data_IF_222042111258
#
_entry.id   IF_222042111258
#
_cell.length_a   1.000
_cell.length_b   1.000
_cell.length_c   1.000
_cell.angle_alpha   90.00
_cell.angle_beta   90.00
_cell.angle_gamma   90.00
#
_symmetry.space_group_name_H-M   'P 1'
#
loop_
_entity.id
_entity.type
_entity.pdbx_description
1 polymer ?
#
# COMPACT_ATOMS: atom_id res chain seq x y z
N UNK A 1 -13.93 6.89 -28.66
CA UNK A 1 -12.72 7.11 -27.43
C UNK A 1 -13.30 7.52 -26.56
N UNK A 2 -13.28 6.65 -25.61
CA UNK A 2 -14.17 7.14 -24.18
C UNK A 2 -12.84 7.95 -23.41
N UNK A 3 -12.74 9.19 -22.75
CA UNK A 3 -12.04 9.53 -21.96
C UNK A 3 -12.36 10.03 -20.68
N UNK A 4 -12.32 9.90 -19.49
CA UNK A 4 -12.85 10.77 -18.33
C UNK A 4 -11.63 10.43 -17.32
N UNK A 5 -12.21 11.97 -16.66
CA UNK A 5 -10.96 12.32 -15.53
C UNK A 5 -11.94 12.49 -14.58
N UNK A 6 -11.90 12.18 -13.60
CA UNK A 6 -12.31 12.09 -11.86
C UNK A 6 -11.50 12.90 -11.00
N UNK A 7 -12.05 14.05 -10.31
CA UNK A 7 -11.28 14.49 -9.23
C UNK A 7 -12.06 14.71 -7.95
N UNK A 8 -11.70 13.77 -6.59
CA UNK A 8 -12.40 13.71 -5.30
C UNK A 8 -11.64 13.97 -4.76
N UNK A 9 -11.55 14.91 -3.09
CA UNK A 9 -11.24 15.40 -2.25
C UNK A 9 -11.98 15.58 -0.97
N UNK A 10 -11.13 15.70 0.18
CA UNK A 10 -11.74 15.35 1.79
C UNK A 10 -10.78 16.22 2.20
N UNK A 11 -11.08 16.92 3.48
CA UNK A 11 -10.42 17.75 4.14
C UNK A 11 -11.54 18.30 4.96
N UNK A 12 -10.49 18.41 6.66
CA UNK A 12 -10.64 18.79 7.82
C UNK A 12 -10.11 19.02 9.35
N UNK A 13 -10.89 18.92 10.31
CA UNK A 13 -9.86 18.47 10.87
C UNK A 13 -8.92 17.52 11.93
N UNK A 14 -7.91 17.67 12.19
CA UNK A 14 -7.14 16.00 12.63
C UNK A 14 -8.74 15.40 13.79
N UNK A 15 -8.81 15.88 14.42
CA UNK A 15 -10.10 15.37 15.39
C UNK A 15 -11.18 16.29 15.97
N UNK A 16 -11.95 15.68 16.47
CA UNK A 16 -13.01 16.92 17.36
C UNK A 16 -12.32 17.59 18.22
N UNK A 17 -11.09 17.09 18.44
CA UNK A 17 -10.35 17.97 19.95
C UNK A 17 -9.23 18.63 19.24
N UNK A 18 -8.83 18.71 17.91
CA UNK A 18 -7.50 19.42 17.37
C UNK A 18 -7.57 20.05 16.35
N UNK A 19 -7.79 20.78 16.14
CA UNK A 19 -7.70 21.86 14.70
C UNK A 19 -6.99 21.82 13.56
N UNK A 20 -5.50 21.24 14.10
CA UNK A 20 -4.29 21.08 13.11
C UNK A 20 -5.83 20.48 11.24
N UNK A 21 -4.70 20.43 10.78
CA UNK A 21 -5.32 20.34 9.14
C UNK A 21 -5.16 18.63 8.59
N UNK A 22 -6.39 18.19 8.11
CA UNK A 22 -6.06 16.94 7.63
C UNK A 22 -6.87 17.06 6.10
N UNK A 23 -5.65 16.80 5.15
CA UNK A 23 -6.76 16.41 3.62
C UNK A 23 -6.25 15.50 2.87
N UNK A 24 -6.70 14.99 1.77
CA UNK A 24 -6.41 13.74 1.08
C UNK A 24 -7.19 14.58 -0.54
N UNK A 25 -6.57 14.29 -1.99
CA UNK A 25 -7.46 14.19 -2.56
C UNK A 25 -6.82 13.21 -3.66
N UNK A 26 -7.56 12.81 -4.58
CA UNK A 26 -7.44 11.91 -5.75
C UNK A 26 -7.91 12.16 -7.01
N UNK A 27 -7.18 11.83 -8.23
CA UNK A 27 -7.21 12.10 -9.08
C UNK A 27 -6.76 10.64 -10.37
N UNK A 28 -8.39 10.76 -11.16
CA UNK A 28 -7.99 9.08 -12.14
C UNK A 28 -8.53 9.76 -13.04
N UNK A 29 -7.70 9.61 -13.47
CA UNK A 29 -7.55 9.46 -15.33
C UNK A 29 -8.01 8.42 -16.15
N UNK A 30 -8.77 7.82 -17.26
CA UNK A 30 -8.84 6.60 -18.31
C UNK A 30 -8.82 6.86 -19.15
N UNK A 31 -8.64 6.53 -19.94
CA UNK A 31 -8.32 6.79 -21.72
C UNK A 31 -8.13 4.82 -22.27
N UNK A 32 -9.17 5.38 -23.18
CA UNK A 32 -9.21 3.69 -24.22
C UNK A 32 -8.68 4.08 -25.09
N UNK A 33 -7.47 2.75 -25.80
CA UNK A 33 -7.21 3.00 -27.08
C UNK A 33 -7.59 1.76 -28.02
N UNK A 34 -7.45 1.77 -29.43
CA UNK A 34 -6.70 0.29 -30.18
C UNK A 34 -8.48 0.33 -30.38
N UNK A 35 -9.43 0.66 -30.87
CA UNK A 35 -10.55 0.25 -31.32
C UNK A 35 -11.56 -0.22 -29.43
N UNK A 36 -11.11 0.14 -28.33
CA UNK A 36 -11.56 0.14 -27.15
C UNK A 36 -10.95 -0.91 -26.63
N UNK A 37 -9.72 -2.03 -27.21
CA UNK A 37 -9.27 -3.04 -26.47
C UNK A 37 -8.29 -2.73 -25.74
N UNK A 38 -7.24 -1.70 -25.85
CA UNK A 38 -6.55 -1.12 -24.36
C UNK A 38 -6.64 -0.45 -24.18
N UNK A 39 -6.87 -0.42 -22.31
CA UNK A 39 -7.44 0.51 -21.49
C UNK A 39 -6.29 0.85 -20.32
N UNK A 40 -6.18 2.48 -20.36
CA UNK A 40 -5.07 3.16 -19.44
C UNK A 40 -6.36 3.67 -18.52
N UNK A 41 -5.45 3.49 -17.02
CA UNK A 41 -5.79 4.03 -16.10
C UNK A 41 -4.78 4.36 -14.88
N UNK A 42 -4.79 5.89 -15.05
CA UNK A 42 -4.08 6.69 -14.12
C UNK A 42 -4.69 7.13 -12.76
N UNK A 43 -4.35 6.70 -11.76
CA UNK A 43 -4.29 7.51 -10.43
C UNK A 43 -3.69 7.96 -9.38
N UNK A 44 -3.62 9.53 -8.92
CA UNK A 44 -2.70 9.89 -8.33
C UNK A 44 -3.40 10.09 -7.13
N UNK A 45 -2.83 9.92 -6.04
CA UNK A 45 -3.37 10.07 -4.76
C UNK A 45 -2.22 10.88 -3.81
N UNK A 46 -3.03 11.67 -2.86
CA UNK A 46 -1.66 13.26 -1.96
C UNK A 46 -2.75 12.95 -0.47
N UNK A 47 -2.36 13.07 0.15
CA UNK A 47 -2.24 13.08 1.93
C UNK A 47 -1.65 14.05 2.32
N UNK A 48 -2.01 14.87 3.07
CA UNK A 48 -1.47 15.66 4.07
C UNK A 48 -1.79 15.50 6.17
N UNK A 49 -1.20 15.44 6.97
CA UNK A 49 -1.74 15.71 8.37
C UNK A 49 -0.76 16.84 9.12
N UNK A 50 -1.61 17.55 9.78
CA UNK A 50 -0.52 18.51 10.43
C UNK A 50 -0.24 17.67 11.44
N UNK A 51 0.59 18.64 12.30
CA UNK A 51 0.83 18.13 13.99
C UNK A 51 0.82 16.37 14.28
N UNK A 52 1.06 15.51 13.65
CA UNK A 52 1.19 14.27 13.88
C UNK A 52 2.17 13.89 14.23
N UNK A 53 2.59 12.28 14.86
CA UNK A 53 3.63 11.48 15.20
C UNK A 53 3.68 10.60 13.98
N UNK A 54 4.96 11.29 13.49
CA UNK A 54 5.65 10.36 12.33
C UNK A 54 7.12 9.34 12.74
N UNK A 55 7.53 8.12 11.75
CA UNK A 55 8.68 8.05 12.02
C UNK A 55 9.92 8.74 12.10
N UNK A 56 9.89 9.92 11.19
CA UNK A 56 10.76 10.25 10.65
C UNK A 56 10.84 11.93 12.19
N UNK A 57 9.82 11.70 12.57
CA UNK A 57 9.71 13.12 13.90
C UNK A 57 10.25 12.42 15.32
N UNK A 58 9.67 11.12 15.22
CA UNK A 58 10.71 10.11 16.70
C UNK A 58 11.93 9.70 16.64
N UNK A 59 12.70 9.39 14.87
CA UNK A 59 13.84 9.09 14.83
C UNK A 59 14.75 10.65 14.68
N UNK A 60 13.93 12.18 14.66
CA UNK A 60 15.05 13.10 14.66
C UNK A 60 14.84 13.77 16.06
N UNK A 61 14.31 13.19 17.13
CA UNK A 61 13.89 13.78 18.46
C UNK A 61 13.13 14.70 18.76
N UNK A 62 12.27 14.91 17.62
CA UNK A 62 11.65 15.89 17.50
C UNK A 62 10.52 16.21 19.04
N UNK A 63 9.83 17.09 19.43
CA UNK A 63 9.66 17.20 20.48
C UNK A 63 7.76 16.50 20.44
N UNK A 64 7.54 15.38 21.49
CA UNK A 64 6.36 14.52 20.97
C UNK A 64 6.58 13.65 19.79
N UNK A 65 7.72 13.33 19.10
CA UNK A 65 7.89 13.02 17.75
C UNK A 65 7.08 13.72 16.95
N UNK A 66 6.27 14.78 17.06
CA UNK A 66 5.14 15.83 15.88
C UNK A 66 6.01 16.35 14.92
N UNK A 67 5.48 16.00 13.88
CA UNK A 67 5.80 17.30 12.48
C UNK A 67 4.41 16.63 11.28
N UNK A 68 4.52 17.95 10.26
CA UNK A 68 3.50 17.52 9.33
C UNK A 68 3.92 16.78 8.28
N UNK A 69 2.92 15.63 8.54
CA UNK A 69 2.98 14.47 7.10
C UNK A 69 2.73 14.41 6.07
N UNK A 70 3.07 14.21 4.70
CA UNK A 70 2.97 13.92 3.74
C UNK A 70 3.21 12.75 3.08
N UNK A 71 2.22 12.04 2.05
CA UNK A 71 2.72 11.25 1.36
C UNK A 71 1.80 11.41 -0.28
N UNK A 72 2.31 10.66 -0.97
CA UNK A 72 1.49 10.42 -2.29
C UNK A 72 1.45 8.81 -3.12
N UNK A 73 0.87 8.43 -3.72
CA UNK A 73 0.48 7.23 -4.90
C UNK A 73 0.37 7.44 -6.27
N UNK A 74 1.21 6.73 -6.98
CA UNK A 74 0.82 6.59 -8.14
C UNK A 74 0.42 5.20 -8.47
N UNK A 75 -0.51 5.29 -9.30
CA UNK A 75 -0.98 4.06 -9.59
C UNK A 75 -1.38 4.14 -11.34
N UNK A 76 -0.74 2.73 -11.85
CA UNK A 76 -0.77 2.57 -13.33
C UNK A 76 -1.46 1.70 -13.76
N UNK A 77 -2.54 1.19 -14.54
CA UNK A 77 -3.02 0.09 -15.30
C UNK A 77 -3.46 0.35 -16.55
N UNK A 78 -2.26 -0.91 -17.28
CA UNK A 78 -2.55 -1.00 -18.43
C UNK A 78 -3.43 -2.31 -18.33
N UNK A 79 -4.51 -2.29 -19.09
CA UNK A 79 -5.29 -4.16 -19.64
C UNK A 79 -5.72 -3.90 -21.22
N UNK A 80 -5.52 -4.95 -21.75
CA UNK A 80 -5.84 -5.37 -22.77
C UNK A 80 -6.47 -6.47 -23.02
N UNK A 81 -7.38 -6.35 -24.11
CA UNK A 81 -8.62 -7.62 -24.65
C UNK A 81 -7.82 -8.03 -25.74
N UNK A 82 -7.23 -9.15 -25.52
CA UNK A 82 -6.71 -10.23 -26.58
C UNK A 82 -7.60 -11.12 -27.26
N UNK A 83 -8.87 -11.07 -26.40
CA UNK A 83 -10.00 -11.54 -27.27
C UNK A 83 -11.06 -11.79 -26.49
N UNK A 84 -12.32 -12.06 -26.90
CA UNK A 84 -13.78 -12.12 -26.07
C UNK A 84 -13.70 -12.77 -25.05
N UNK A 85 -12.92 -13.40 -24.65
CA UNK A 85 -12.99 -14.11 -23.28
C UNK A 85 -11.55 -14.72 -22.70
N UNK A 86 -10.55 -13.89 -22.98
CA UNK A 86 -9.22 -12.95 -22.66
C UNK A 86 -8.94 -12.10 -22.81
N UNK A 87 -8.33 -11.44 -21.43
CA UNK A 87 -7.74 -10.01 -21.17
C UNK A 87 -6.68 -9.80 -20.66
N UNK A 88 -5.64 -9.56 -20.43
CA UNK A 88 -4.32 -9.63 -19.71
C UNK A 88 -4.50 -8.14 -19.26
N UNK A 89 -3.59 -7.81 -18.10
CA UNK A 89 -3.57 -6.79 -17.41
C UNK A 89 -1.81 -6.75 -16.84
N UNK A 90 -1.43 -4.83 -16.60
CA UNK A 90 -0.10 -4.92 -15.91
C UNK A 90 -1.00 -3.94 -14.61
N UNK A 91 -0.37 -3.92 -13.57
CA UNK A 91 -0.66 -2.51 -12.53
C UNK A 91 0.83 -2.29 -12.47
N UNK A 92 1.19 -1.07 -12.32
CA UNK A 92 2.38 -0.58 -11.71
C UNK A 92 1.79 0.62 -10.32
N UNK A 93 2.66 0.47 -9.41
CA UNK A 93 1.85 1.19 -8.04
C UNK A 93 3.46 1.56 -7.66
N UNK A 94 3.46 2.59 -7.21
CA UNK A 94 4.62 3.25 -6.61
C UNK A 94 3.49 4.60 -5.19
N UNK A 95 4.16 4.68 -4.01
CA UNK A 95 3.59 5.11 -3.09
C UNK A 95 4.81 5.20 -2.42
N UNK A 96 5.12 6.64 -1.95
CA UNK A 96 5.89 7.49 -1.33
C UNK A 96 5.14 8.01 0.17
N UNK A 97 5.21 7.90 1.31
CA UNK A 97 5.37 7.50 2.63
C UNK A 97 6.59 8.72 3.18
N UNK A 98 6.55 10.30 3.22
CA UNK A 98 7.57 11.08 3.40
C UNK A 98 8.11 11.17 4.51
N UNK A 99 7.29 10.81 5.82
CA UNK A 99 7.81 11.02 6.97
C UNK A 99 7.21 9.61 7.91
N UNK A 100 6.69 8.78 7.46
CA UNK A 100 6.68 7.20 7.75
C UNK A 100 5.57 7.10 8.70
N UNK A 101 4.07 8.11 8.19
CA UNK A 101 2.86 7.94 8.76
C UNK A 101 2.21 7.29 8.85
N UNK A 102 2.02 7.01 7.21
CA UNK A 102 0.98 5.89 6.62
C UNK A 102 1.07 4.51 6.58
N UNK A 103 2.55 4.25 6.76
CA UNK A 103 3.27 3.03 6.20
C UNK A 103 3.79 2.62 8.02
N UNK A 104 2.78 1.96 8.77
CA UNK A 104 3.99 1.52 10.09
C UNK A 104 4.66 -0.03 9.77
N UNK A 105 5.70 -0.60 10.43
CA UNK A 105 6.31 -1.66 9.57
C UNK A 105 5.18 -3.01 10.16
N UNK A 106 5.70 -3.98 9.68
CA UNK A 106 4.12 -5.09 9.02
C UNK A 106 3.44 -4.77 10.19
N UNK A 107 2.47 -4.55 10.26
CA UNK A 107 1.49 -4.40 11.02
C UNK A 107 0.75 -5.45 11.69
N UNK A 108 0.99 -7.13 11.57
CA UNK A 108 1.11 -8.17 12.53
C UNK A 108 1.85 -7.62 13.63
N UNK A 109 3.25 -7.43 13.84
CA UNK A 109 3.95 -7.16 14.32
C UNK A 109 3.56 -6.61 15.89
N UNK A 110 3.27 -5.03 15.66
CA UNK A 110 2.91 -4.84 16.98
C UNK A 110 0.93 -5.22 16.97
N UNK A 111 0.46 -5.56 16.14
CA UNK A 111 -0.90 -6.52 16.41
C UNK A 111 -0.68 -7.94 17.43
N UNK A 112 0.41 -8.34 17.33
CA UNK A 112 0.71 -10.09 17.87
C UNK A 112 1.10 -9.67 18.85
N UNK A 113 1.27 -8.35 19.81
CA UNK A 113 2.09 -8.20 20.91
C UNK A 113 1.09 -8.18 22.02
N UNK A 114 2.12 -9.14 22.93
CA UNK A 114 1.39 -9.93 24.04
C UNK A 114 2.12 -9.21 25.33
N UNK A 115 1.77 -9.15 26.68
CA UNK A 115 2.35 -9.01 28.05
C UNK A 115 2.15 -10.15 28.72
N UNK A 116 3.32 -11.33 28.96
CA UNK A 116 3.31 -12.14 30.14
C UNK A 116 3.15 -11.92 31.41
N UNK A 117 2.68 -12.75 32.48
CA UNK A 117 2.60 -12.49 33.69
C UNK A 117 3.95 -11.74 34.46
N UNK A 118 4.83 -11.74 33.70
CA UNK A 118 5.98 -11.06 34.47
C UNK A 118 6.35 -9.67 34.01
N UNK A 119 5.22 -9.31 32.94
CA UNK A 119 5.15 -8.00 32.34
C UNK A 119 6.08 -7.26 31.31
N UNK A 120 6.88 -8.56 31.03
CA UNK A 120 7.65 -8.83 29.57
C UNK A 120 6.87 -8.60 28.07
N UNK A 121 6.92 -7.54 27.57
CA UNK A 121 6.38 -7.60 25.99
C UNK A 121 6.59 -8.16 24.68
N UNK A 122 6.30 -9.05 24.35
CA UNK A 122 6.99 -10.12 23.02
C UNK A 122 5.95 -9.73 22.07
N UNK A 123 6.48 -9.88 20.56
CA UNK A 123 5.15 -10.16 19.71
C UNK A 123 5.38 -11.29 19.21
N UNK A 124 4.39 -12.47 18.71
CA UNK A 124 4.58 -13.66 18.36
C UNK A 124 4.33 -13.76 16.89
N UNK A 125 4.40 -12.86 16.35
CA UNK A 125 4.51 -12.74 14.53
C UNK A 125 5.97 -12.21 14.18
N UNK A 126 6.68 -12.05 15.26
CA UNK A 126 7.98 -11.60 14.67
C UNK A 126 9.29 -11.26 15.46
N UNK A 127 10.06 -11.76 15.13
CA UNK A 127 11.43 -12.19 16.12
C UNK A 127 11.85 -10.96 17.15
N UNK A 128 12.99 -11.43 18.02
CA UNK A 128 13.53 -10.54 19.03
C UNK A 128 14.24 -9.77 18.26
N UNK A 129 14.68 -9.46 16.65
CA UNK A 129 14.83 -8.49 16.06
C UNK A 129 13.94 -7.60 15.43
N UNK A 130 13.31 -7.57 15.78
CA UNK A 130 11.71 -6.77 15.25
C UNK A 130 12.07 -5.34 15.74
N UNK A 131 12.45 -5.16 17.04
CA UNK A 131 13.28 -4.00 17.73
C UNK A 131 14.01 -3.27 17.08
N UNK A 132 15.19 -3.84 16.29
CA UNK A 132 15.97 -3.16 15.39
C UNK A 132 15.56 -3.21 14.02
N UNK A 133 14.39 -3.65 13.26
CA UNK A 133 13.94 -2.94 12.40
C UNK A 133 12.73 -1.85 12.23
N UNK A 134 12.27 -2.01 13.80
CA UNK A 134 11.36 -0.55 14.44
C UNK A 134 11.66 -0.28 15.47
N UNK A 135 12.88 0.87 15.28
CA UNK A 135 13.81 0.86 16.69
C UNK A 135 12.75 1.87 17.87
N UNK A 136 11.67 2.82 16.68
CA UNK A 136 10.81 3.94 17.73
C UNK A 136 9.29 2.93 17.62
N UNK A 137 9.10 1.91 18.27
CA UNK A 137 7.83 1.67 19.43
C UNK A 137 6.57 1.62 17.68
N UNK A 138 7.30 0.76 16.87
CA UNK A 138 6.69 0.59 15.69
C UNK A 138 6.42 1.99 14.37
N UNK A 139 7.15 2.76 14.43
CA UNK A 139 7.26 3.92 13.59
C UNK A 139 8.32 3.69 12.71
N UNK A 140 8.34 3.59 11.45
CA UNK A 140 9.60 3.43 10.42
C UNK A 140 9.47 4.85 10.18
N UNK A 141 10.81 5.55 9.42
CA UNK A 141 10.64 6.26 8.57
C UNK A 141 10.10 6.28 7.42
N UNK A 142 10.32 7.58 6.78
CA UNK A 142 10.12 7.62 5.79
C UNK A 142 10.49 7.01 4.23
N UNK A 143 9.86 6.44 3.69
CA UNK A 143 9.55 5.16 2.55
C UNK A 143 9.07 5.51 1.63
N UNK A 144 9.70 4.55 0.41
CA UNK A 144 9.23 4.41 -1.01
C UNK A 144 8.73 2.80 -1.16
N UNK A 145 7.40 2.52 -1.44
CA UNK A 145 7.21 1.21 -1.73
C UNK A 145 6.77 0.93 -3.17
N UNK A 146 6.67 0.19 -4.02
CA UNK A 146 6.52 0.18 -5.29
C UNK A 146 5.90 -1.32 -4.97
N UNK A 147 4.83 -1.53 -6.25
CA UNK A 147 4.54 -3.19 -6.72
C UNK A 147 4.01 -2.91 -8.29
N UNK A 148 4.85 -4.43 -8.82
CA UNK A 148 4.12 -4.47 -10.22
C UNK A 148 3.37 -5.84 -10.54
N UNK A 149 2.58 -5.63 -10.60
CA UNK A 149 1.01 -6.68 -10.24
C UNK A 149 1.04 -7.34 -12.01
N UNK A 150 1.18 -8.96 -12.65
CA UNK A 150 0.59 -9.17 -13.56
C UNK A 150 -0.01 -9.93 -13.66
N UNK A 151 -1.55 -10.26 -14.69
CA UNK A 151 -2.51 -11.05 -14.54
C UNK A 151 -3.82 -11.11 -15.43
N UNK A 152 -4.06 -12.48 -16.02
CA UNK A 152 -5.04 -12.64 -16.43
C UNK A 152 -6.65 -12.86 -16.69
N UNK A 153 -7.62 -12.44 -17.05
CA UNK A 153 -8.67 -11.77 -17.09
C UNK A 153 -9.13 -13.45 -18.29
N UNK A 154 -9.39 -14.91 -17.60
CA UNK A 154 -9.79 -15.60 -19.09
C UNK A 154 -11.09 -16.24 -18.84
N UNK A 155 -11.97 -16.43 -19.54
CA UNK A 155 -13.43 -17.52 -19.39
C UNK A 155 -13.21 -18.30 -20.26
N UNK A 156 -12.97 -19.28 -19.96
CA UNK A 156 -13.68 -20.52 -20.40
C UNK A 156 -14.55 -21.02 -20.67
N UNK A 157 -16.00 -20.42 -19.90
CA UNK A 157 -17.28 -20.70 -20.19
C UNK A 157 -17.85 -19.52 -19.60
N UNK A 158 -19.00 -19.07 -20.18
CA UNK A 158 -20.10 -17.95 -20.16
C UNK A 158 -20.08 -17.93 -18.26
N UNK A 159 -20.24 -18.94 -17.58
CA UNK A 159 -20.35 -18.26 -16.55
C UNK A 159 -18.96 -18.63 -15.60
N UNK A 160 -17.63 -18.93 -16.09
CA UNK A 160 -16.42 -19.11 -15.19
C UNK A 160 -15.59 -18.04 -15.88
N UNK A 161 -15.15 -17.28 -14.42
CA UNK A 161 -14.21 -16.59 -14.99
C UNK A 161 -12.98 -17.23 -13.88
N UNK A 162 -11.80 -17.50 -14.58
CA UNK A 162 -10.19 -17.36 -13.53
C UNK A 162 -9.41 -16.28 -13.94
N UNK A 163 -9.12 -15.81 -12.39
CA UNK A 163 -7.99 -14.93 -12.56
C UNK A 163 -6.90 -15.01 -11.75
N UNK A 164 -5.53 -15.94 -12.30
CA UNK A 164 -4.36 -15.88 -11.56
C UNK A 164 -3.90 -14.20 -12.04
N UNK A 165 -2.53 -14.32 -10.75
CA UNK A 165 -2.28 -13.04 -10.40
C UNK A 165 -0.54 -12.86 -9.89
N UNK A 166 0.22 -12.81 -10.50
CA UNK A 166 1.61 -12.33 -9.63
C UNK A 166 2.16 -11.31 -9.59
N UNK A 167 2.10 -10.88 -8.23
CA UNK A 167 2.93 -9.15 -7.70
C UNK A 167 3.97 -10.02 -7.04
N UNK A 168 4.72 -8.62 -7.85
CA UNK A 168 6.34 -8.36 -6.98
C UNK A 168 6.13 -6.90 -6.11
N UNK A 169 6.49 -6.79 -5.11
CA UNK A 169 6.67 -5.86 -3.71
C UNK A 169 7.92 -5.33 -3.77
N UNK A 170 8.48 -4.20 -3.02
CA UNK A 170 9.77 -4.10 -2.48
C UNK A 170 9.45 -2.71 -2.26
N UNK A 171 10.34 -2.09 -1.11
CA UNK A 171 10.26 -1.03 -0.29
C UNK A 171 11.85 -0.38 -0.27
N UNK A 172 11.99 0.85 -0.57
CA UNK A 172 13.15 1.56 0.11
C UNK A 172 12.82 2.07 1.45
N UNK A 173 14.53 1.81 2.19
CA UNK A 173 14.88 2.14 3.23
C UNK A 173 14.01 1.70 4.24
N UNK A 174 12.96 0.84 3.95
CA UNK A 174 12.31 -0.21 5.11
C UNK A 174 12.16 -1.75 4.43
N UNK A 175 12.29 -2.38 5.88
CA UNK A 175 11.70 -3.58 5.67
C UNK A 175 10.69 -3.68 5.92
N UNK A 176 9.32 -3.78 4.71
CA UNK A 176 7.60 -3.49 4.93
C UNK A 176 7.47 -5.68 5.19
N UNK A 177 7.92 -6.15 5.03
CA UNK A 177 7.95 -7.28 4.26
C UNK A 177 8.35 -8.93 5.66
N UNK A 178 7.91 -9.83 5.47
CA UNK A 178 8.51 -10.98 6.26
C UNK A 178 9.67 -12.18 5.43
N UNK A 179 10.18 -12.33 6.11
CA UNK A 179 10.98 -13.50 5.49
C UNK A 179 10.58 -14.64 5.97
N UNK A 180 11.45 -15.82 5.56
CA UNK A 180 11.07 -16.91 5.77
C UNK A 180 11.13 -17.60 7.51
N UNK A 181 11.80 -16.63 8.29
CA UNK A 181 11.49 -16.97 9.67
C UNK A 181 11.28 -15.53 10.53
N UNK A 182 10.53 -15.87 11.60
CA UNK A 182 9.72 -14.27 12.45
C UNK A 182 10.87 -13.28 12.48
N UNK A 183 12.30 -13.71 12.29
CA UNK A 183 13.50 -12.58 12.78
C UNK A 183 13.54 -12.07 11.36
N UNK A 184 13.30 -12.67 10.36
CA UNK A 184 14.25 -11.73 9.18
C UNK A 184 13.07 -11.17 8.46
N UNK A 185 13.07 -9.53 8.47
CA UNK A 185 12.62 -8.69 7.81
C UNK A 185 13.10 -8.60 6.43
N UNK A 186 12.21 -8.36 5.09
CA UNK A 186 12.98 -8.33 3.82
C UNK A 186 12.21 -6.63 3.53
N UNK A 187 12.71 -6.52 2.41
CA UNK A 187 12.64 -5.00 1.52
C UNK A 187 12.13 -5.57 0.12
N UNK A 188 11.13 -6.30 0.37
CA UNK A 188 10.46 -7.45 -1.19
C UNK A 188 9.45 -8.75 -0.32
N UNK A 189 8.78 -8.62 -1.89
CA UNK A 189 7.73 -9.83 -1.39
C UNK A 189 7.76 -10.27 -3.03
N UNK A 190 7.52 -11.84 -3.23
CA UNK A 190 6.54 -11.95 -4.32
C UNK A 190 5.27 -13.13 -3.92
N UNK A 191 4.22 -12.41 -4.44
CA UNK A 191 2.99 -13.07 -4.36
C UNK A 191 1.99 -13.83 -5.46
N UNK A 192 1.87 -15.01 -5.42
CA UNK A 192 0.74 -15.47 -6.61
C UNK A 192 -0.28 -15.55 -6.07
N UNK A 193 -1.45 -14.87 -6.61
CA UNK A 193 -3.16 -15.58 -6.35
C UNK A 193 -3.74 -15.71 -7.47
N UNK A 194 -4.93 -16.51 -7.53
CA UNK A 194 -5.85 -16.59 -8.36
C UNK A 194 -7.26 -16.81 -7.58
N UNK A 195 -7.80 -16.46 -8.67
CA UNK A 195 -9.77 -16.62 -7.93
C UNK A 195 -10.54 -17.00 -8.86
N UNK A 196 -11.73 -17.60 -8.66
CA UNK A 196 -12.41 -18.12 -9.59
C UNK A 196 -13.80 -17.45 -9.81
N UNK A 197 -14.62 -16.43 -10.81
CA UNK A 197 -16.10 -16.09 -10.54
C UNK A 197 -16.72 -16.98 -10.92
N UNK A 198 -18.08 -17.23 -10.53
CA UNK A 198 -19.04 -18.51 -11.06
C UNK A 198 -20.28 -17.46 -10.77
N UNK A 199 -21.02 -17.15 -12.52
CA UNK A 199 -22.05 -16.49 -12.60
C UNK A 199 -23.36 -17.85 -12.57
N UNK A 200 -24.67 -17.39 -12.24
CA UNK A 200 -25.70 -18.32 -12.44
C UNK A 200 -26.71 -16.67 -12.95
#
# INVERSE_FOLDING_TARGET
>A
KAYSVNLGSTAGARSATASSPWAMYSLVGKANFIDNTLHYVLQNDMGFADDVITGNGISNNKPGGLENATWYGINQYLMYDVQDNLGVGVRMEWFRDNNGFRVLGPQRCPGSFNINQAGVGSTYACGSDYGNYVPNGGYTPGADYYGLTAGVNYKPLKWVMLRPNFRYDWSSNNQAFMGSTPAKMLDNQFTFSADVVITF
#
